data_IF_274217912243
#
_entry.id   IF_274217912243
#
_cell.length_a   1.000
_cell.length_b   1.000
_cell.length_c   1.000
_cell.angle_alpha   90.00
_cell.angle_beta   90.00
_cell.angle_gamma   90.00
#
_symmetry.space_group_name_H-M   'P 1'
#
loop_
_entity.id
_entity.type
_entity.pdbx_description
1 polymer ?
#
# COMPACT_ATOMS: atom_id res chain seq x y z
N UNK A 1 -7.78 -5.36 6.46
CA UNK A 1 -8.60 -5.41 7.97
C UNK A 1 -9.06 -6.88 8.09
N UNK A 2 -9.88 -7.48 7.01
CA UNK A 2 -9.98 -8.96 7.23
C UNK A 2 -8.99 -10.04 7.66
N UNK A 3 -7.63 -9.86 7.11
CA UNK A 3 -6.32 -10.84 7.48
C UNK A 3 -5.97 -10.07 8.80
N UNK A 4 -5.86 -8.82 9.34
CA UNK A 4 -5.77 -8.64 10.83
C UNK A 4 -6.98 -9.54 11.44
N UNK A 5 -8.03 -9.41 11.18
CA UNK A 5 -9.33 -9.82 12.42
C UNK A 5 -8.79 -11.02 12.26
N UNK A 6 -8.41 -11.75 11.53
CA UNK A 6 -8.16 -13.46 11.75
C UNK A 6 -7.07 -13.67 11.73
N UNK A 7 -5.93 -12.96 12.91
CA UNK A 7 -5.20 -12.76 13.26
C UNK A 7 -3.87 -12.89 12.42
N UNK A 8 -3.80 -12.84 11.28
CA UNK A 8 -2.28 -12.69 10.41
C UNK A 8 -1.85 -11.44 10.59
N UNK A 9 -0.73 -11.43 9.86
CA UNK A 9 0.18 -10.26 9.75
C UNK A 9 0.02 -9.62 8.24
N UNK A 10 -0.20 -9.09 7.65
CA UNK A 10 -0.59 -8.12 6.42
C UNK A 10 0.29 -7.31 6.09
N UNK A 11 0.51 -7.28 4.88
CA UNK A 11 1.86 -6.14 4.51
C UNK A 11 0.99 -5.76 2.93
N UNK A 12 0.90 -4.40 2.58
CA UNK A 12 0.36 -4.13 0.96
C UNK A 12 1.83 -3.53 0.54
N UNK A 13 2.09 -3.76 -0.49
CA UNK A 13 3.42 -3.41 -1.46
C UNK A 13 2.93 -2.60 -2.18
N UNK A 14 2.71 -1.49 -2.79
CA UNK A 14 2.60 -0.94 -3.74
C UNK A 14 3.77 -0.73 -4.78
N UNK A 15 3.39 -1.03 -6.38
CA UNK A 15 4.54 -1.50 -7.45
C UNK A 15 3.85 -1.08 -8.78
N UNK A 16 4.35 -0.63 -9.50
CA UNK A 16 4.29 -0.02 -10.78
C UNK A 16 3.21 1.42 -10.74
N UNK A 17 1.98 1.20 -11.17
CA UNK A 17 0.64 1.61 -11.12
C UNK A 17 0.01 2.08 -9.65
N UNK A 18 0.32 1.25 -9.02
CA UNK A 18 -0.59 1.30 -7.51
C UNK A 18 0.29 1.85 -6.61
N UNK A 19 1.59 2.56 -6.59
CA UNK A 19 2.09 3.45 -6.16
C UNK A 19 1.35 5.01 -6.27
N UNK A 20 0.36 5.06 -7.75
CA UNK A 20 -0.33 6.08 -7.46
C UNK A 20 -1.64 6.68 -6.80
N UNK A 21 -1.74 5.35 -5.79
CA UNK A 21 -2.69 5.55 -4.59
C UNK A 21 -2.27 6.25 -3.35
N UNK A 22 -0.67 5.86 -3.53
CA UNK A 22 -0.06 6.22 -1.90
C UNK A 22 0.14 7.98 -2.49
N UNK A 23 0.11 8.25 -3.81
CA UNK A 23 0.45 9.37 -3.84
C UNK A 23 -0.76 10.63 -2.83
N UNK A 24 -0.25 11.66 -2.37
CA UNK A 24 -1.06 12.31 -1.47
C UNK A 24 -2.34 13.13 -2.23
N UNK A 25 -3.85 13.16 -1.85
CA UNK A 25 -4.67 13.51 -1.82
C UNK A 25 -5.14 12.49 -3.26
N UNK A 26 -4.35 11.73 -3.67
CA UNK A 26 -5.13 10.76 -4.82
C UNK A 26 -6.19 9.16 -3.99
N UNK A 27 -5.71 9.11 -3.26
CA UNK A 27 -6.88 7.80 -2.42
C UNK A 27 -8.06 8.54 -2.12
N UNK A 28 -8.41 9.94 -1.94
CA UNK A 28 -9.38 10.29 -1.42
C UNK A 28 -10.14 10.27 -2.70
N UNK A 29 -9.52 10.44 -3.80
CA UNK A 29 -10.42 10.48 -5.35
C UNK A 29 -10.86 9.57 -5.77
N UNK A 30 -10.40 8.13 -5.07
CA UNK A 30 -10.91 6.68 -5.37
C UNK A 30 -12.10 6.48 -4.35
N UNK A 31 -13.41 6.26 -5.22
CA UNK A 31 -14.42 5.92 -4.86
C UNK A 31 -15.42 4.97 -5.52
N UNK A 32 -15.36 3.50 -5.03
CA UNK A 32 -15.96 2.44 -5.58
C UNK A 32 -17.59 2.44 -5.11
N UNK A 33 -18.60 2.61 -5.34
CA UNK A 33 -20.18 2.61 -5.56
C UNK A 33 -20.57 3.32 -3.69
N UNK A 34 -20.73 2.60 -2.98
CA UNK A 34 -21.33 2.91 -2.04
C UNK A 34 -20.14 2.85 -0.79
N UNK A 35 -18.75 2.49 -0.79
CA UNK A 35 -17.74 2.44 -0.23
C UNK A 35 -17.07 3.74 0.25
N UNK A 36 -16.63 3.95 1.42
CA UNK A 36 -15.90 5.10 1.93
C UNK A 36 -15.07 5.41 0.84
N UNK A 37 -14.73 6.39 1.27
CA UNK A 37 -13.26 6.85 0.09
C UNK A 37 -11.71 6.10 0.25
N UNK A 38 -11.15 5.86 -0.98
CA UNK A 38 -9.83 4.32 -0.35
C UNK A 38 -8.81 5.37 0.33
N UNK A 39 -8.93 6.35 0.75
CA UNK A 39 -7.97 7.01 1.95
C UNK A 39 -8.42 6.20 3.47
N UNK A 40 -9.83 6.26 3.61
CA UNK A 40 -10.78 6.34 4.78
C UNK A 40 -10.61 4.58 5.15
N UNK A 41 -10.29 3.79 3.89
CA UNK A 41 -10.14 2.29 3.80
C UNK A 41 -8.46 1.94 4.28
N UNK A 42 -7.74 3.05 3.69
CA UNK A 42 -6.61 2.91 4.14
C UNK A 42 -5.89 2.82 5.21
N UNK A 43 -6.64 4.13 5.73
CA UNK A 43 -6.45 4.18 7.37
C UNK A 43 -6.95 2.90 7.98
N UNK A 44 -8.15 3.02 8.03
CA UNK A 44 -8.82 1.60 8.89
C UNK A 44 -7.79 0.55 9.10
N UNK A 45 -7.00 0.08 7.59
CA UNK A 45 -6.19 -0.84 7.66
C UNK A 45 -5.15 -0.76 8.16
N UNK A 46 -4.81 0.56 7.95
CA UNK A 46 -2.93 0.97 8.73
C UNK A 46 -3.59 1.05 10.50
N UNK A 47 -4.62 1.41 11.14
CA UNK A 47 -4.91 1.59 12.31
C UNK A 47 -5.17 -0.34 12.93
N UNK A 48 -5.62 -0.71 12.04
CA UNK A 48 -5.62 -2.31 12.22
C UNK A 48 -4.60 -2.85 12.30
N UNK A 49 -3.41 -1.85 12.17
CA UNK A 49 -1.40 -2.88 12.09
C UNK A 49 -1.35 -3.11 10.63
N UNK A 50 -2.46 -2.94 9.82
CA UNK A 50 -1.41 -3.35 8.35
C UNK A 50 -0.73 -2.43 7.84
N UNK A 51 0.66 -3.11 7.24
CA UNK A 51 1.88 -2.10 7.19
C UNK A 51 1.75 -2.11 5.29
N UNK A 52 2.27 -0.80 5.62
CA UNK A 52 2.05 -0.17 3.83
C UNK A 52 3.09 0.17 3.29
N UNK A 53 3.89 -0.59 2.20
CA UNK A 53 5.37 -0.23 1.79
C UNK A 53 4.99 -0.09 0.28
N UNK A 54 5.89 1.31 -0.59
CA UNK A 54 5.65 1.53 -1.94
C UNK A 54 7.25 1.66 -2.67
N UNK A 55 7.60 1.15 -3.60
CA UNK A 55 8.33 0.77 -4.34
C UNK A 55 9.30 2.16 -5.11
N UNK A 56 10.41 2.21 -4.56
CA UNK A 56 11.28 3.03 -4.75
C UNK A 56 10.81 4.16 -6.41
N UNK A 57 11.62 2.75 -6.99
CA UNK A 57 11.83 2.76 -8.66
C UNK A 57 10.96 3.39 -9.25
N UNK A 58 9.81 2.57 -8.70
CA UNK A 58 8.00 3.01 -9.54
C UNK A 58 7.74 4.23 -8.65
N UNK A 59 7.88 4.60 -7.92
CA UNK A 59 7.49 6.05 -8.17
C UNK A 59 8.32 6.82 -8.76
N UNK A 60 9.38 6.68 -8.62
CA UNK A 60 10.37 7.77 -9.63
C UNK A 60 10.24 7.29 -11.54
N UNK A 61 9.58 6.19 -11.54
CA UNK A 61 9.23 5.92 -13.01
C UNK A 61 7.92 6.44 -13.34
N UNK A 62 7.10 7.11 -12.09
CA UNK A 62 5.93 7.56 -12.09
C UNK A 62 6.06 9.45 -12.26
N UNK A 63 7.04 9.33 -11.49
CA UNK A 63 7.48 11.18 -11.10
C UNK A 63 6.84 11.72 -9.89
N UNK A 64 6.60 10.73 -9.05
CA UNK A 64 6.11 10.76 -7.69
C UNK A 64 7.32 10.88 -6.28
N UNK A 65 7.47 12.33 -6.08
CA UNK A 65 8.52 12.33 -5.04
C UNK A 65 8.68 12.04 -3.92
N UNK A 66 9.43 11.83 -3.23
CA UNK A 66 9.14 10.60 -1.65
C UNK A 66 8.38 11.97 -0.69
N UNK A 67 8.45 12.86 -0.99
CA UNK A 67 7.75 13.97 0.00
C UNK A 67 6.02 13.90 -0.36
N UNK A 68 5.60 13.29 -1.42
CA UNK A 68 4.18 13.26 -2.00
C UNK A 68 3.70 11.73 -1.93
N UNK A 69 4.07 11.25 -1.04
CA UNK A 69 3.92 10.14 -0.54
C UNK A 69 2.79 10.34 0.77
N UNK A 70 2.16 9.73 1.15
CA UNK A 70 1.30 9.82 2.29
C UNK A 70 1.79 9.15 3.48
N UNK A 71 1.96 9.84 4.77
CA UNK A 71 2.56 9.46 6.05
C UNK A 71 2.15 7.99 6.43
N UNK A 72 3.15 7.30 6.89
CA UNK A 72 2.85 5.74 7.51
C UNK A 72 3.18 4.98 6.29
N UNK A 73 3.42 5.29 5.07
CA UNK A 73 3.36 4.15 4.12
C UNK A 73 5.43 4.10 4.08
N UNK A 74 5.68 3.18 4.07
CA UNK A 74 7.49 2.93 4.14
C UNK A 74 8.25 2.85 3.08
N UNK A 75 9.22 3.83 2.35
CA UNK A 75 9.62 3.33 1.03
C UNK A 75 10.41 2.16 0.73
N UNK A 76 10.39 1.69 0.00
CA UNK A 76 11.18 0.52 0.00
C UNK A 76 11.87 -0.19 -1.55
N UNK A 77 12.79 -0.94 -1.55
CA UNK A 77 13.06 -1.26 -2.97
C UNK A 77 12.66 -2.74 -3.62
N UNK A 78 12.79 -3.34 -4.85
CA UNK A 78 12.10 -3.98 -5.47
C UNK A 78 12.74 -5.39 -4.58
N UNK A 79 13.94 -5.15 -4.26
CA UNK A 79 14.44 -6.60 -3.41
C UNK A 79 13.65 -6.69 -1.86
N UNK A 80 13.03 -5.84 -1.57
CA UNK A 80 12.09 -6.09 0.06
C UNK A 80 10.85 -6.62 -0.51
N UNK A 81 10.31 -6.23 -1.98
CA UNK A 81 9.35 -7.43 -2.46
C UNK A 81 9.29 -8.94 -2.94
N UNK A 82 10.89 -9.00 -2.80
CA UNK A 82 11.37 -10.39 -3.54
C UNK A 82 11.23 -11.38 -1.89
N UNK A 83 11.55 -10.81 -1.14
CA UNK A 83 12.14 -11.23 0.21
C UNK A 83 10.33 -11.50 0.90
N UNK A 84 9.75 -10.48 1.34
CA UNK A 84 8.55 -10.60 1.36
C UNK A 84 7.61 -11.46 0.85
N UNK A 85 7.72 -11.70 -0.84
CA UNK A 85 6.84 -12.84 -1.28
C UNK A 85 7.51 -14.22 -1.04
N UNK A 86 8.71 -14.56 -0.68
CA UNK A 86 9.47 -15.75 -0.07
C UNK A 86 9.24 -15.96 1.28
N UNK A 87 9.19 -15.29 2.22
CA UNK A 87 8.47 -15.32 3.39
C UNK A 87 7.16 -15.66 3.97
N UNK A 88 5.99 -14.56 3.12
CA UNK A 88 4.50 -15.05 3.36
C UNK A 88 4.37 -16.70 3.02
N UNK A 89 3.37 -16.75 3.88
CA UNK A 89 2.69 -17.69 3.47
C UNK A 89 1.62 -18.15 2.49
N UNK A 90 1.30 -16.73 2.19
CA UNK A 90 0.20 -16.42 0.99
C UNK A 90 0.37 -15.11 0.51
N UNK A 91 0.62 -15.20 -0.80
CA UNK A 91 0.75 -13.82 -1.83
C UNK A 91 -0.39 -13.61 -2.57
N UNK A 92 -1.38 -12.34 -2.62
CA UNK A 92 -2.25 -11.96 -3.47
C UNK A 92 -1.34 -11.02 -4.41
N UNK A 93 -1.91 -10.99 -5.80
CA UNK A 93 -1.10 -9.78 -6.36
C UNK A 93 -2.78 -9.49 -7.34
N UNK A 94 -2.69 -8.08 -7.22
CA UNK A 94 -3.98 -6.83 -7.75
C UNK A 94 -3.61 -6.05 -8.83
#
# INVERSE_FOLDING_TARGET
MTAKAMGDDAIIYFVIKGVTVVKKDNAEKIKMGNFPPLSELMKQARESGVEMMVCDRSSELLGIDKGEIVDGVKIVGAATLNQLVLEADGVLYF
#
